data_IF_104538163993
#
_entry.id   IF_104538163993
#
_cell.length_a   1.000
_cell.length_b   1.000
_cell.length_c   1.000
_cell.angle_alpha   90.00
_cell.angle_beta   90.00
_cell.angle_gamma   90.00
#
_symmetry.space_group_name_H-M   'P 1'
#
loop_
_entity.id
_entity.type
_entity.pdbx_description
1 polymer ?
#
# COMPACT_ATOMS: atom_id res chain seq x y z
N UNK A 1 -1.10 -40.53 8.19
CA UNK A 1 -0.08 -39.97 8.93
C UNK A 1 -0.22 -38.51 7.09
N UNK A 2 -1.34 -37.54 7.68
CA UNK A 2 -1.41 -36.34 6.90
C UNK A 2 -0.39 -35.70 7.31
N UNK A 3 0.69 -35.64 6.41
CA UNK A 3 1.53 -34.26 6.18
C UNK A 3 0.59 -33.49 5.77
N UNK A 4 0.64 -33.08 6.90
CA UNK A 4 -0.18 -31.85 6.36
C UNK A 4 0.96 -30.62 5.50
N UNK A 5 0.60 -30.53 4.32
CA UNK A 5 1.24 -29.80 3.25
C UNK A 5 1.34 -28.09 4.00
N UNK A 6 2.66 -27.48 3.95
CA UNK A 6 2.46 -25.97 4.26
C UNK A 6 1.97 -25.23 3.19
N UNK A 7 1.24 -24.55 3.33
CA UNK A 7 0.42 -23.54 2.73
C UNK A 7 0.43 -22.38 3.12
N UNK A 8 0.19 -21.77 2.58
CA UNK A 8 0.85 -20.09 2.68
C UNK A 8 -0.82 -19.72 3.25
N UNK A 9 -0.19 -18.95 4.63
CA UNK A 9 -1.48 -18.82 5.45
C UNK A 9 -2.49 -17.29 4.59
N UNK A 10 -2.05 -16.30 3.41
CA UNK A 10 -2.78 -15.61 2.62
C UNK A 10 -3.71 -16.40 1.75
N UNK A 11 -2.86 -17.15 0.69
CA UNK A 11 -3.71 -17.66 -0.72
C UNK A 11 -4.09 -19.15 -0.29
N UNK A 12 -4.05 -19.89 0.91
CA UNK A 12 -4.17 -21.15 1.32
C UNK A 12 -3.40 -22.48 -0.10
N UNK A 13 -2.65 -22.29 -1.05
CA UNK A 13 -1.44 -22.25 -1.47
C UNK A 13 -0.17 -22.67 -1.27
N UNK A 14 0.06 -23.95 -1.61
CA UNK A 14 1.59 -24.37 -1.53
C UNK A 14 2.15 -23.82 -2.40
N UNK A 15 4.03 -23.98 -2.02
CA UNK A 15 4.94 -23.63 -2.82
C UNK A 15 5.09 -23.98 -4.33
N UNK A 16 4.89 -23.46 -4.96
CA UNK A 16 5.13 -23.51 -6.70
C UNK A 16 5.44 -22.55 -7.75
N UNK A 17 6.11 -22.92 -8.82
CA UNK A 17 6.49 -21.94 -9.83
C UNK A 17 5.85 -20.32 -9.77
N UNK A 18 4.25 -20.69 -9.78
CA UNK A 18 3.50 -19.47 -9.82
C UNK A 18 3.61 -18.70 -8.75
N UNK A 19 3.39 -19.12 -7.44
CA UNK A 19 3.16 -18.50 -6.27
C UNK A 19 4.57 -18.13 -5.53
N UNK A 20 5.64 -19.01 -5.67
CA UNK A 20 6.96 -19.21 -5.06
C UNK A 20 7.39 -20.22 -4.14
N UNK A 21 8.22 -19.89 -3.17
CA UNK A 21 8.50 -20.33 -1.77
C UNK A 21 7.68 -19.74 -0.71
N UNK A 22 7.68 -21.24 0.16
CA UNK A 22 6.51 -20.52 1.50
C UNK A 22 8.24 -19.96 2.33
N UNK A 23 8.08 -18.53 2.53
CA UNK A 23 9.31 -17.91 3.99
C UNK A 23 7.98 -17.99 4.78
N UNK A 24 9.59 -17.22 5.89
CA UNK A 24 8.79 -17.50 7.36
C UNK A 24 9.80 -16.45 7.77
N UNK A 25 8.78 -14.88 7.83
CA UNK A 25 9.50 -13.70 8.34
C UNK A 25 9.68 -13.24 9.62
N UNK A 26 9.38 -14.50 9.93
CA UNK A 26 9.05 -14.41 11.62
C UNK A 26 9.09 -15.81 12.29
N UNK A 27 8.76 -16.08 13.61
CA UNK A 27 8.68 -17.46 14.70
C UNK A 27 7.22 -17.93 14.28
N UNK A 28 6.45 -16.68 13.49
CA UNK A 28 4.77 -18.27 13.40
C UNK A 28 5.37 -18.84 13.00
N UNK A 29 4.43 -20.46 12.70
CA UNK A 29 4.01 -21.59 12.92
C UNK A 29 4.22 -21.46 10.80
N UNK A 30 3.04 -20.34 10.40
CA UNK A 30 2.76 -20.71 8.75
C UNK A 30 3.48 -20.12 8.47
N UNK A 31 3.90 -20.50 6.87
CA UNK A 31 4.46 -19.86 5.63
C UNK A 31 3.92 -19.07 5.04
N UNK A 32 4.54 -18.32 4.31
CA UNK A 32 3.84 -16.90 3.73
C UNK A 32 4.63 -16.82 2.53
N UNK A 33 3.94 -16.79 1.15
CA UNK A 33 4.64 -16.38 0.08
C UNK A 33 5.18 -15.02 -0.29
N UNK A 34 5.84 -14.30 -0.51
CA UNK A 34 6.90 -13.06 -0.52
C UNK A 34 5.72 -11.83 -0.64
N UNK A 35 5.28 -12.39 -1.87
CA UNK A 35 4.24 -11.38 -2.77
C UNK A 35 2.92 -11.16 -1.63
N UNK A 36 2.47 -12.78 -1.63
CA UNK A 36 0.95 -12.51 -1.06
C UNK A 36 1.19 -11.95 0.73
N UNK A 37 2.45 -11.69 1.42
CA UNK A 37 2.88 -11.07 2.50
C UNK A 37 2.76 -9.27 2.24
N UNK A 38 3.70 -9.26 1.00
CA UNK A 38 3.44 -7.90 0.55
C UNK A 38 2.10 -6.92 0.10
N UNK A 39 1.41 -7.73 -0.36
CA UNK A 39 0.01 -7.11 -0.67
C UNK A 39 -0.63 -7.79 0.39
N UNK A 40 -1.08 -7.97 1.33
CA UNK A 40 -1.49 -7.87 2.89
C UNK A 40 -0.86 -6.43 3.58
N UNK A 41 0.12 -6.50 3.52
CA UNK A 41 1.11 -5.38 4.06
C UNK A 41 0.63 -4.02 3.63
N UNK A 42 0.22 -4.16 1.90
CA UNK A 42 -0.21 -3.05 1.03
C UNK A 42 -1.89 -2.69 1.56
N UNK A 43 -2.13 -3.95 1.81
CA UNK A 43 -3.54 -3.94 2.17
C UNK A 43 -4.12 -2.95 3.58
N UNK A 44 -3.23 -3.66 4.57
CA UNK A 44 -2.69 -2.91 5.67
C UNK A 44 -2.53 -1.56 6.10
N UNK A 45 -2.24 -0.76 4.79
CA UNK A 45 -1.33 0.19 5.65
C UNK A 45 -1.50 1.94 6.06
N UNK A 46 -1.18 2.18 7.46
CA UNK A 46 -1.38 2.96 7.84
C UNK A 46 -1.62 2.42 9.32
N UNK A 47 -2.02 0.76 9.31
CA UNK A 47 -2.38 -0.39 10.21
C UNK A 47 -0.85 -0.80 10.74
N UNK A 48 -0.22 -1.29 12.10
CA UNK A 48 0.62 -2.65 12.18
C UNK A 48 0.81 -3.42 11.47
N UNK A 49 -0.54 -3.90 10.83
CA UNK A 49 -0.12 -4.95 10.07
C UNK A 49 0.68 -4.60 8.97
N UNK A 50 0.77 -3.52 8.22
CA UNK A 50 1.81 -2.93 7.47
C UNK A 50 3.43 -2.96 8.15
N UNK A 51 3.68 -3.18 8.89
CA UNK A 51 5.00 -3.38 9.24
C UNK A 51 5.50 -4.53 10.48
N UNK A 52 4.27 -5.05 11.01
CA UNK A 52 4.33 -6.07 12.66
C UNK A 52 3.50 -7.30 12.09
N UNK A 53 3.77 -8.42 12.31
CA UNK A 53 3.42 -9.53 12.16
C UNK A 53 2.10 -9.09 13.30
N UNK A 54 0.57 -9.92 12.60
CA UNK A 54 -0.48 -9.62 13.53
C UNK A 54 -0.78 -10.60 14.74
N UNK A 55 0.16 -11.26 14.91
CA UNK A 55 0.42 -12.34 15.60
C UNK A 55 1.67 -12.14 16.92
N UNK A 56 2.69 -12.45 16.60
CA UNK A 56 3.79 -12.33 17.51
C UNK A 56 4.75 -10.91 17.35
N UNK A 57 3.65 -10.18 16.36
CA UNK A 57 4.14 -8.36 17.01
C UNK A 57 5.53 -8.36 16.05
N UNK A 58 6.63 -9.27 15.82
CA UNK A 58 7.66 -8.98 15.21
C UNK A 58 7.28 -8.20 13.60
N UNK A 59 8.80 -7.25 13.16
CA UNK A 59 8.70 -6.67 12.38
C UNK A 59 8.96 -7.43 10.88
N UNK A 60 8.01 -6.87 10.40
CA UNK A 60 8.25 -7.94 8.79
C UNK A 60 9.08 -7.14 7.71
N UNK A 61 10.14 -7.42 6.73
CA UNK A 61 9.89 -6.87 5.87
C UNK A 61 9.42 -5.88 4.95
N UNK A 62 10.24 -4.72 4.47
CA UNK A 62 9.26 -4.06 3.68
C UNK A 62 8.88 -4.48 2.25
N UNK A 63 7.36 -4.02 1.70
CA UNK A 63 6.64 -4.96 1.07
C UNK A 63 7.20 -4.13 -0.45
N UNK A 64 7.35 -2.91 -0.46
CA UNK A 64 7.82 -1.92 -1.35
C UNK A 64 8.97 -2.85 -2.61
N UNK A 65 9.91 -3.43 -2.05
CA UNK A 65 11.01 -4.13 -2.37
C UNK A 65 10.30 -5.40 -3.33
N UNK A 66 9.38 -5.84 -2.76
CA UNK A 66 8.66 -6.89 -3.37
C UNK A 66 7.64 -6.38 -4.74
N UNK A 67 6.87 -5.54 -4.31
CA UNK A 67 5.78 -4.70 -5.27
C UNK A 67 6.37 -3.86 -6.38
N UNK A 68 7.48 -3.52 -5.68
CA UNK A 68 7.85 -2.18 -6.92
C UNK A 68 8.35 -3.14 -8.04
N UNK A 69 7.60 -2.49 -9.29
CA UNK A 69 8.29 -2.89 -10.99
C UNK A 69 9.18 -1.69 -10.80
N UNK A 70 10.29 -2.16 -11.71
CA UNK A 70 11.64 -1.69 -11.92
C UNK A 70 10.62 -0.23 -13.41
N UNK A 71 10.42 0.39 -12.66
CA UNK A 71 9.84 1.72 -13.66
C UNK A 71 10.63 3.09 -13.47
N UNK A 72 10.67 4.31 -14.39
CA UNK A 72 11.26 5.42 -14.46
C UNK A 72 10.42 6.08 -13.21
N UNK A 73 11.35 6.89 -12.57
CA UNK A 73 10.50 7.91 -11.69
C UNK A 73 10.05 8.78 -12.17
N UNK A 74 8.94 9.26 -11.80
CA UNK A 74 7.77 10.30 -12.65
C UNK A 74 7.22 10.82 -10.68
N UNK A 75 6.84 12.25 -11.22
CA UNK A 75 5.84 13.05 -9.82
C UNK A 75 4.35 12.28 -10.04
N UNK A 76 3.90 11.87 -8.73
CA UNK A 76 2.87 11.35 -8.21
C UNK A 76 1.75 12.56 -8.13
N UNK A 77 0.88 12.10 -9.16
CA UNK A 77 -0.21 13.11 -8.97
C UNK A 77 -1.70 12.69 -8.62
N UNK A 78 -2.31 13.02 -6.99
CA UNK A 78 -3.99 12.60 -7.06
C UNK A 78 -4.62 13.24 -7.91
N UNK A 79 -5.89 12.44 -7.77
CA UNK A 79 -7.27 13.03 -8.22
C UNK A 79 -7.85 13.54 -7.28
N UNK A 80 -8.74 14.37 -6.31
CA UNK A 80 -9.29 14.35 -5.31
C UNK A 80 -10.61 14.75 -5.59
N UNK A 81 -11.58 13.72 -4.88
CA UNK A 81 -13.01 14.05 -5.62
C UNK A 81 -13.66 14.93 -4.49
N UNK A 82 -14.22 15.92 -4.37
CA UNK A 82 -14.78 15.92 -2.72
C UNK A 82 -16.40 16.92 -3.40
N UNK A 83 -17.48 16.72 -2.50
CA UNK A 83 -18.80 17.61 -2.76
C UNK A 83 -18.83 17.30 -4.85
N UNK A 84 -18.43 16.64 -5.26
CA UNK A 84 -18.48 16.42 -6.95
C UNK A 84 -17.66 17.35 -7.70
N UNK A 85 -16.63 17.95 -7.20
CA UNK A 85 -15.46 19.13 -7.51
C UNK A 85 -14.28 18.09 -7.47
N UNK A 86 -13.31 17.57 -8.60
CA UNK A 86 -12.41 17.34 -8.84
C UNK A 86 -11.30 18.17 -8.69
N UNK A 87 -10.20 17.97 -7.95
CA UNK A 87 -8.72 18.75 -8.35
C UNK A 87 -7.86 17.18 -8.72
N UNK A 88 -6.53 18.32 -9.63
CA UNK A 88 -5.42 17.43 -9.22
C UNK A 88 -4.32 18.23 -8.61
N UNK A 89 -4.05 17.35 -7.73
CA UNK A 89 -2.67 17.81 -7.08
C UNK A 89 -1.37 16.93 -7.13
N UNK A 90 -0.43 17.96 -7.94
CA UNK A 90 0.85 16.71 -7.32
C UNK A 90 1.03 16.91 -6.01
N UNK A 91 1.65 15.65 -5.19
CA UNK A 91 1.79 15.18 -3.82
C UNK A 91 3.13 14.44 -3.84
N UNK A 92 3.95 15.03 -2.86
CA UNK A 92 5.39 14.17 -2.20
C UNK A 92 5.39 13.41 -1.50
N UNK A 93 6.31 12.57 -1.10
CA UNK A 93 6.83 11.76 -0.30
C UNK A 93 6.80 12.06 1.09
N UNK A 94 7.01 11.52 1.81
CA UNK A 94 6.82 11.78 3.51
C UNK A 94 6.11 12.47 4.29
N UNK A 95 6.59 13.16 5.75
CA UNK A 95 5.58 13.63 6.71
C UNK A 95 5.25 15.06 6.03
N UNK A 96 6.17 15.84 5.36
CA UNK A 96 5.89 17.11 4.67
C UNK A 96 5.61 17.50 3.44
N UNK A 97 5.59 16.06 3.10
CA UNK A 97 4.56 16.13 1.55
C UNK A 97 3.05 15.71 1.99
N UNK A 98 2.58 14.89 3.25
CA UNK A 98 1.13 14.72 3.95
C UNK A 98 0.81 16.10 4.21
N UNK A 99 1.59 16.93 5.08
CA UNK A 99 1.29 17.95 5.49
C UNK A 99 0.93 19.22 4.55
N UNK A 100 1.72 19.15 3.20
CA UNK A 100 1.45 19.61 2.10
C UNK A 100 -0.24 19.49 1.56
N UNK A 101 -0.37 18.03 1.11
CA UNK A 101 -1.18 17.47 0.80
C UNK A 101 -2.28 18.01 1.17
N UNK A 102 -2.16 18.06 3.17
CA UNK A 102 -3.47 17.99 3.29
C UNK A 102 -3.99 19.86 3.64
N UNK A 103 -2.78 21.07 3.59
CA UNK A 103 -3.11 22.26 3.56
C UNK A 103 -3.66 22.67 1.99
N UNK A 104 -3.52 22.07 0.91
CA UNK A 104 -3.50 22.19 -0.20
C UNK A 104 -5.46 22.00 -0.36
N UNK A 105 -5.52 20.50 0.11
CA UNK A 105 -6.63 19.88 0.01
C UNK A 105 -7.83 21.00 0.76
N UNK A 106 -7.47 21.62 2.21
CA UNK A 106 -8.58 22.73 3.07
C UNK A 106 -8.83 23.60 2.16
N UNK A 107 -7.26 24.35 1.60
CA UNK A 107 -7.75 25.53 0.27
C UNK A 107 -8.24 25.30 -0.44
N UNK A 108 -8.22 24.15 -1.07
CA UNK A 108 -8.69 24.07 -2.25
C UNK A 108 -10.53 24.03 -2.71
N UNK A 109 -10.96 23.19 -1.05
CA UNK A 109 -12.35 23.06 -0.69
C UNK A 109 -13.05 23.84 0.48
N UNK A 110 -12.19 24.88 0.77
CA UNK A 110 -12.25 26.01 1.70
C UNK A 110 -12.92 25.34 3.08
N UNK A 111 -12.13 24.27 3.54
CA UNK A 111 -12.46 23.41 4.66
C UNK A 111 -11.95 23.98 5.97
N UNK A 112 -12.52 24.70 7.30
CA UNK A 112 -11.79 24.61 8.64
C UNK A 112 -10.71 24.17 9.16
N UNK A 113 -10.28 24.52 9.82
CA UNK A 113 -8.83 24.04 10.62
C UNK A 113 -9.46 23.01 11.46
N UNK A 114 -10.61 23.09 12.36
CA UNK A 114 -11.43 22.65 12.96
C UNK A 114 -11.77 20.74 12.17
N UNK A 115 -12.17 21.25 10.66
CA UNK A 115 -12.58 19.89 10.05
C UNK A 115 -11.31 18.54 9.87
N UNK A 116 -11.79 17.38 10.25
CA UNK A 116 -10.85 16.55 10.25
C UNK A 116 -11.03 15.87 8.58
N UNK A 117 -9.69 15.04 8.38
CA UNK A 117 -9.59 15.22 7.06
C UNK A 117 -9.83 13.53 6.90
N UNK A 118 -11.04 12.94 6.87
CA UNK A 118 -11.11 11.35 6.35
C UNK A 118 -10.90 11.20 4.82
N UNK A 119 -9.48 10.78 4.25
CA UNK A 119 -9.56 10.40 3.40
C UNK A 119 -9.37 8.93 2.97
N UNK A 120 -9.74 8.40 1.93
CA UNK A 120 -10.19 7.04 0.76
C UNK A 120 -9.05 7.25 0.10
N UNK A 121 -7.86 6.57 -0.42
CA UNK A 121 -7.24 6.77 -1.51
C UNK A 121 -7.56 5.26 -2.41
N UNK A 122 -8.01 5.67 -3.39
CA UNK A 122 -8.14 4.67 -4.64
C UNK A 122 -7.05 4.76 -5.29
N UNK A 123 -6.29 3.22 -5.13
CA UNK A 123 -4.89 3.32 -6.12
C UNK A 123 -4.62 1.94 -6.71
N UNK A 124 -3.87 2.10 -7.84
CA UNK A 124 -3.58 0.63 -8.20
C UNK A 124 -2.80 -0.16 -7.80
N UNK A 125 -2.63 -1.14 -7.37
CA UNK A 125 -1.72 -2.21 -6.94
C UNK A 125 -0.04 -2.47 -7.45
N UNK A 126 0.78 -2.09 -7.23
CA UNK A 126 1.82 -2.09 -7.86
C UNK A 126 1.91 -3.54 -8.50
N UNK A 127 2.49 -3.52 -9.62
CA UNK A 127 2.98 -5.04 -10.54
C UNK A 127 1.51 -5.49 -10.66
N UNK A 128 0.67 -5.87 -10.60
CA UNK A 128 -0.46 -6.37 -10.45
C UNK A 128 -1.54 -5.93 -11.28
N UNK A 129 -1.75 -4.38 -10.98
CA UNK A 129 -2.92 -3.31 -11.70
C UNK A 129 -4.25 -3.71 -10.49
N UNK A 130 -4.12 -4.25 -9.69
CA UNK A 130 -5.44 -4.55 -8.74
C UNK A 130 -6.48 -3.34 -8.08
N UNK A 131 -6.95 -3.01 -8.48
CA UNK A 131 -7.83 -1.87 -7.62
C UNK A 131 -7.61 -1.86 -6.19
N UNK A 132 -6.70 -1.28 -5.36
CA UNK A 132 -7.28 -0.82 -3.90
C UNK A 132 -7.79 -0.09 -3.27
N UNK A 133 -8.32 -0.06 -1.91
CA UNK A 133 -9.11 0.79 -1.42
C UNK A 133 -8.24 1.32 0.08
N UNK A 134 -7.28 2.24 0.35
CA UNK A 134 -6.62 2.66 1.50
C UNK A 134 -7.35 3.85 2.20
N UNK A 135 -7.34 3.56 3.53
CA UNK A 135 -8.32 4.21 4.08
C UNK A 135 -7.11 5.01 5.52
N UNK A 136 -8.09 6.31 5.59
CA UNK A 136 -7.28 7.23 6.42
C UNK A 136 -5.98 7.88 6.31
N UNK A 137 -5.49 8.98 7.06
CA UNK A 137 -4.08 9.74 6.27
C UNK A 137 -2.47 8.80 6.63
N UNK A 138 -2.91 7.95 7.54
CA UNK A 138 -1.70 6.78 8.13
C UNK A 138 -1.41 6.44 6.35
N UNK A 139 -2.33 6.07 5.70
CA UNK A 139 -1.91 5.27 4.47
C UNK A 139 -1.64 5.96 3.10
N UNK A 140 -1.70 7.29 3.64
CA UNK A 140 -1.22 8.01 2.64
C UNK A 140 0.85 7.78 1.90
N UNK A 141 1.52 6.91 2.95
CA UNK A 141 2.63 6.92 2.39
C UNK A 141 2.43 5.84 0.71
N UNK A 142 1.93 4.78 1.53
CA UNK A 142 1.54 4.01 0.92
C UNK A 142 0.68 4.26 -1.14
N UNK A 143 -0.04 4.64 -0.42
CA UNK A 143 -0.78 5.90 -1.65
C UNK A 143 -0.12 7.13 -2.79
N UNK A 144 0.88 7.30 -1.83
CA UNK A 144 2.23 7.90 -2.64
C UNK A 144 2.96 7.37 -3.70
N UNK A 145 3.29 5.99 -3.00
CA UNK A 145 4.12 4.98 -3.59
C UNK A 145 3.04 4.35 -4.30
N UNK A 146 1.67 4.08 -4.53
CA UNK A 146 1.30 3.36 -5.78
C UNK A 146 0.85 4.48 -6.91
N UNK A 147 1.17 5.56 -6.47
CA UNK A 147 0.36 6.89 -7.44
C UNK A 147 1.99 6.73 -7.94
N UNK A 148 3.30 7.12 -7.98
CA UNK A 148 4.93 6.95 -8.15
C UNK A 148 4.75 6.18 -8.81
N UNK A 149 4.77 5.02 -8.76
CA UNK A 149 4.69 3.94 -9.56
C UNK A 149 4.01 3.96 -10.97
N UNK A 150 2.43 3.39 -10.53
CA UNK A 150 1.43 4.67 -11.82
C UNK A 150 1.92 5.29 -12.71
N UNK A 151 2.91 6.52 -11.69
CA UNK A 151 3.64 7.29 -12.91
C UNK A 151 4.18 6.86 -13.68
N UNK A 152 4.97 6.34 -13.17
CA UNK A 152 6.31 5.79 -14.11
C UNK A 152 5.75 4.98 -15.12
N UNK A 153 4.73 3.78 -14.96
CA UNK A 153 4.24 3.26 -15.57
C UNK A 153 3.81 3.71 -17.00
N UNK A 154 3.52 5.07 -16.57
CA UNK A 154 2.58 6.05 -18.26
C UNK A 154 3.62 6.19 -19.10
N UNK A 155 5.08 6.65 -18.37
CA UNK A 155 5.97 6.83 -19.40
C UNK A 155 7.08 5.71 -19.91
N UNK A 156 6.75 4.78 -18.94
CA UNK A 156 7.64 3.60 -19.66
C UNK A 156 7.01 3.06 -20.89
#
# INVERSE_FOLDING_TARGET
>A
MDCEEDVCWVCLEGASEVSGVLEHPCACPRGVHAKCLARWQLQSAGRDEERYCRFCKSELPDWRDILTPKVPAAPPVMAIVYDGKVIRLQVKPGREGMLEFQRQVRRAFNLGEDVELDCVFDCRAPGTGEKIKLRGLESYSAAMHCAAVAAGERIA
#
